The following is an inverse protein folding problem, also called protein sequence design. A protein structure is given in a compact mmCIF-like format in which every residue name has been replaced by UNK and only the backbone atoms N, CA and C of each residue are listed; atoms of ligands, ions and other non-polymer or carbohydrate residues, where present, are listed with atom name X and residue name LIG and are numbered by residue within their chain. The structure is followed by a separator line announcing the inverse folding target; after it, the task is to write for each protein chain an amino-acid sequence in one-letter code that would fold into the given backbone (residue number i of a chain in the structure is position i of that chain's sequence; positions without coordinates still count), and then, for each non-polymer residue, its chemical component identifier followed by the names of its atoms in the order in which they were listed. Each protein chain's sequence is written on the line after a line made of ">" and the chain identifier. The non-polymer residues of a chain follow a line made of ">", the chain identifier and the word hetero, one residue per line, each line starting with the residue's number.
data_IF_621956145395
#
_entry.id   IF_621956145395
#
_cell.length_a   1.000
_cell.length_b   1.000
_cell.length_c   1.000
_cell.angle_alpha   90.00
_cell.angle_beta   90.00
_cell.angle_gamma   90.00
#
_symmetry.space_group_name_H-M   'P 1'
#
loop_
_entity.id
_entity.type
_entity.pdbx_description
1 polymer ?
#
# COMPACT_ATOMS: atom_id res chain seq x y z
N UNK A 1 -20.00 -17.84 -39.15
CA UNK A 1 -20.85 -17.91 -37.78
C UNK A 1 -19.97 -18.68 -36.99
N UNK A 2 -18.83 -18.60 -36.12
CA UNK A 2 -18.12 -18.63 -35.43
C UNK A 2 -17.87 -18.47 -33.93
N UNK A 3 -18.66 -19.98 -33.04
CA UNK A 3 -18.98 -19.89 -32.15
C UNK A 3 -17.97 -19.88 -31.01
N UNK A 4 -17.62 -18.93 -30.19
CA UNK A 4 -16.62 -18.97 -29.39
C UNK A 4 -16.75 -20.15 -28.41
N UNK A 5 -15.46 -21.10 -27.78
CA UNK A 5 -16.26 -21.81 -27.05
C UNK A 5 -16.92 -21.31 -25.29
N UNK A 6 -17.52 -22.03 -24.88
CA UNK A 6 -18.09 -21.76 -23.44
C UNK A 6 -17.13 -21.72 -21.91
N UNK A 7 -15.87 -21.75 -22.72
CA UNK A 7 -14.93 -21.68 -21.12
C UNK A 7 -14.85 -20.05 -21.13
N UNK A 8 -15.16 -18.84 -21.83
CA UNK A 8 -15.42 -17.85 -21.19
C UNK A 8 -16.28 -17.02 -20.98
N UNK A 9 -16.93 -17.33 -20.08
CA UNK A 9 -18.24 -16.80 -18.91
C UNK A 9 -17.05 -15.65 -18.48
N UNK A 10 -17.46 -14.19 -19.40
CA UNK A 10 -16.97 -13.50 -18.14
C UNK A 10 -17.53 -13.35 -16.50
N UNK A 11 -16.62 -13.09 -15.61
CA UNK A 11 -17.03 -12.62 -14.42
C UNK A 11 -17.80 -11.72 -14.58
N UNK A 12 -18.32 -11.14 -13.92
CA UNK A 12 -19.22 -9.99 -13.08
C UNK A 12 -18.07 -9.37 -12.33
N UNK A 13 -17.85 -8.36 -12.80
CA UNK A 13 -17.18 -7.32 -12.24
C UNK A 13 -17.25 -6.73 -10.75
N UNK A 14 -18.65 -7.15 -10.67
CA UNK A 14 -18.97 -6.85 -8.77
C UNK A 14 -18.44 -8.09 -8.27
N UNK A 15 -18.33 -9.71 -8.74
CA UNK A 15 -17.97 -10.64 -8.10
C UNK A 15 -16.40 -10.82 -8.11
N UNK A 16 -15.72 -9.82 -8.93
CA UNK A 16 -13.80 -10.05 -8.87
C UNK A 16 -13.61 -9.50 -7.77
N UNK A 17 -13.96 -8.91 -6.85
CA UNK A 17 -13.02 -8.44 -5.57
C UNK A 17 -12.89 -9.20 -4.59
N UNK A 18 -14.19 -10.36 -4.79
CA UNK A 18 -14.27 -11.27 -3.93
C UNK A 18 -13.35 -12.71 -3.81
N UNK A 19 -13.29 -12.26 -5.16
CA UNK A 19 -12.38 -13.93 -6.12
C UNK A 19 -11.09 -13.57 -5.83
N UNK A 20 -10.72 -12.78 -6.08
CA UNK A 20 -9.42 -11.91 -5.94
C UNK A 20 -8.82 -11.85 -4.49
N UNK A 21 -9.73 -11.57 -3.56
CA UNK A 21 -9.58 -11.79 -2.04
C UNK A 21 -9.43 -13.54 -1.72
N UNK A 22 -9.94 -14.12 -2.19
CA UNK A 22 -10.14 -15.60 -1.67
C UNK A 22 -9.23 -16.43 -2.12
N UNK A 23 -8.74 -16.13 -3.74
CA UNK A 23 -7.29 -16.42 -4.19
C UNK A 23 -6.42 -16.93 -3.29
N UNK A 24 -5.48 -18.55 -2.95
CA UNK A 24 -4.43 -18.51 -2.30
C UNK A 24 -3.33 -17.42 -3.17
N UNK A 25 -2.28 -16.76 -2.30
CA UNK A 25 -1.22 -16.08 -3.12
C UNK A 25 0.23 -16.36 -2.38
N UNK A 26 1.07 -16.12 -2.90
CA UNK A 26 2.30 -16.20 -2.55
C UNK A 26 3.09 -14.73 -3.10
N UNK A 27 3.44 -13.75 -1.95
CA UNK A 27 4.05 -12.03 -2.42
C UNK A 27 5.28 -12.70 -2.20
N UNK A 28 5.88 -12.73 -3.49
CA UNK A 28 7.57 -12.48 -3.48
C UNK A 28 8.15 -11.46 -3.35
N UNK A 29 7.85 -9.88 -3.86
CA UNK A 29 8.68 -8.95 -3.95
C UNK A 29 7.46 -8.17 -2.77
N UNK A 30 7.63 -7.77 -1.84
CA UNK A 30 7.18 -6.62 -0.88
C UNK A 30 8.46 -6.31 0.23
N UNK A 31 8.09 -4.99 0.38
CA UNK A 31 9.08 -4.18 0.77
C UNK A 31 7.94 -4.36 2.38
N UNK A 32 8.89 -4.76 3.66
CA UNK A 32 8.33 -4.69 4.73
C UNK A 32 7.86 -3.14 5.18
N UNK A 33 8.84 -2.34 5.19
CA UNK A 33 8.56 -0.94 5.64
C UNK A 33 8.20 0.08 4.37
N UNK A 34 7.52 -0.75 3.09
CA UNK A 34 6.83 -0.52 2.37
C UNK A 34 5.60 -0.86 2.70
N UNK A 35 4.63 -1.32 3.63
CA UNK A 35 3.38 -2.05 3.86
C UNK A 35 3.44 -0.53 5.39
N UNK A 36 3.88 0.04 5.93
CA UNK A 36 4.03 1.01 6.84
C UNK A 36 2.64 2.15 6.60
N UNK A 37 1.44 1.77 7.01
CA UNK A 37 0.32 2.54 6.94
C UNK A 37 0.22 3.78 7.15
N UNK A 38 -0.01 4.69 7.15
CA UNK A 38 0.11 6.98 8.03
C UNK A 38 -0.16 6.66 9.05
N UNK A 39 -1.29 5.54 9.31
CA UNK A 39 -1.63 5.74 10.87
C UNK A 39 -1.00 5.24 11.76
N UNK A 40 -0.02 3.92 11.02
CA UNK A 40 0.80 3.36 11.94
C UNK A 40 2.15 4.02 12.16
N UNK A 41 2.45 4.45 11.27
CA UNK A 41 3.83 5.52 11.54
C UNK A 41 3.76 6.65 12.33
N UNK A 42 2.43 7.52 12.34
CA UNK A 42 1.87 8.42 13.36
C UNK A 42 2.06 7.55 15.04
N UNK A 43 1.15 6.68 14.78
CA UNK A 43 1.40 5.49 16.30
C UNK A 43 2.67 5.76 16.78
N UNK A 44 3.63 4.52 15.72
CA UNK A 44 4.74 3.97 16.55
C UNK A 44 5.90 6.31 16.38
N UNK A 45 5.82 7.23 15.36
CA UNK A 45 6.30 8.25 16.32
C UNK A 45 5.82 8.43 17.45
N UNK A 46 4.75 8.87 18.08
CA UNK A 46 4.46 9.13 19.09
C UNK A 46 4.57 8.36 20.04
N UNK A 47 4.65 6.97 19.90
CA UNK A 47 5.50 5.97 20.92
C UNK A 47 6.79 6.26 21.16
N UNK A 48 7.52 6.53 19.98
CA UNK A 48 9.21 6.08 20.34
C UNK A 48 9.81 8.28 20.30
N UNK A 49 8.57 9.15 20.14
CA UNK A 49 9.08 10.73 20.42
C UNK A 49 9.72 10.64 19.10
N UNK A 50 9.04 10.82 18.18
CA UNK A 50 9.91 10.98 16.90
C UNK A 50 9.11 12.08 16.36
N UNK A 51 9.68 13.07 15.38
CA UNK A 51 9.32 14.09 15.29
C UNK A 51 8.99 14.06 13.63
N UNK A 52 7.42 13.89 13.01
CA UNK A 52 7.36 13.79 11.44
C UNK A 52 7.08 15.42 11.06
N UNK A 53 7.46 14.97 9.59
CA UNK A 53 7.56 16.32 8.62
C UNK A 53 6.25 16.29 8.12
N UNK A 54 5.44 15.55 8.56
CA UNK A 54 4.01 15.70 8.19
C UNK A 54 3.14 16.10 9.48
N UNK A 55 2.20 17.33 9.66
CA UNK A 55 1.24 17.49 10.58
C UNK A 55 0.09 16.71 10.80
N UNK A 56 -0.28 15.30 10.05
CA UNK A 56 -1.22 14.94 10.16
C UNK A 56 -1.55 13.71 9.54
N UNK A 57 -2.19 12.16 9.46
CA UNK A 57 -2.34 11.39 8.97
C UNK A 57 -2.20 11.68 7.70
N UNK A 58 -3.60 12.39 7.37
CA UNK A 58 -3.89 12.84 6.07
C UNK A 58 -2.81 13.81 5.41
N UNK A 59 -2.10 14.85 5.98
CA UNK A 59 -1.06 15.35 5.02
C UNK A 59 -0.44 14.22 4.62
N UNK A 60 -0.15 13.06 5.51
CA UNK A 60 1.04 12.20 4.82
C UNK A 60 0.20 11.28 3.49
N UNK A 61 -0.77 11.32 4.18
CA UNK A 61 -1.07 10.51 2.48
C UNK A 61 -1.96 11.25 1.68
N UNK A 62 -1.70 12.42 1.53
CA UNK A 62 -1.00 13.70 0.59
C UNK A 62 -0.40 13.68 -0.27
N UNK A 63 0.81 13.45 0.70
CA UNK A 63 1.98 13.15 -0.02
C UNK A 63 2.27 11.65 -0.45
N UNK A 64 1.55 10.84 -0.33
CA UNK A 64 1.73 9.68 -1.69
C UNK A 64 1.14 9.61 -3.16
N UNK A 65 2.04 10.72 -3.20
CA UNK A 65 1.57 11.17 -5.14
C UNK A 65 3.30 11.64 -5.33
N UNK A 66 3.52 10.51 -5.86
CA UNK A 66 5.45 10.46 -5.92
C UNK A 66 5.37 10.75 -7.95
N UNK A 67 6.08 11.56 -8.43
CA UNK A 67 6.72 11.82 -9.79
C UNK A 67 7.79 11.14 -10.22
N UNK A 68 8.69 10.17 -9.09
CA UNK A 68 9.42 9.21 -9.64
C UNK A 68 9.73 8.46 -8.29
N UNK A 69 10.88 7.87 -8.67
CA UNK A 69 11.38 6.62 -8.04
C UNK A 69 12.05 7.29 -6.18
N UNK A 70 13.03 8.42 -6.79
CA UNK A 70 13.52 9.37 -5.39
C UNK A 70 12.13 10.21 -4.25
N UNK A 71 11.58 10.91 -5.08
CA UNK A 71 10.25 11.33 -4.48
C UNK A 71 9.38 10.05 -3.12
N UNK A 72 9.22 9.05 -4.25
CA UNK A 72 8.73 8.03 -3.46
C UNK A 72 10.31 7.50 -2.19
N UNK A 73 11.01 7.18 -2.29
CA UNK A 73 12.20 7.33 -1.71
C UNK A 73 12.23 7.95 -0.27
N UNK A 74 12.38 9.41 -0.37
CA UNK A 74 12.34 10.50 0.21
C UNK A 74 11.50 10.18 1.46
N UNK A 75 10.15 9.90 0.87
CA UNK A 75 8.80 9.61 2.29
C UNK A 75 8.92 8.42 2.76
N UNK A 76 9.43 7.01 2.25
CA UNK A 76 9.85 5.39 2.50
C UNK A 76 10.43 5.72 3.82
N UNK A 77 11.86 6.84 3.33
CA UNK A 77 12.79 6.35 4.39
C UNK A 77 12.32 7.34 5.40
N UNK A 78 11.65 8.45 5.48
CA UNK A 78 10.89 9.37 6.58
C UNK A 78 10.34 8.70 7.74
N UNK A 79 9.52 7.73 6.90
CA UNK A 79 8.37 6.46 7.81
C UNK A 79 8.83 5.66 8.53
N UNK A 80 10.37 4.91 7.91
CA UNK A 80 11.26 4.20 8.06
C UNK A 80 11.86 4.51 9.61
N UNK A 81 11.62 6.05 9.89
CA UNK A 81 12.62 6.49 11.05
C UNK A 81 12.13 6.02 12.47
N UNK A 82 10.24 5.78 12.23
CA UNK A 82 9.99 5.91 13.34
C UNK A 82 9.63 3.77 14.18
N UNK A 83 10.49 3.10 13.13
CA UNK A 83 10.74 2.01 13.47
C UNK A 83 12.03 1.35 14.52
N UNK A 84 12.14 2.07 16.12
CA UNK A 84 12.78 2.09 16.75
C UNK A 84 12.07 0.89 18.14
N UNK A 85 13.58 0.30 18.43
CA UNK A 85 13.40 -0.41 19.63
C UNK A 85 13.69 0.01 21.17
#
# INVERSE_FOLDING_TARGET
>A
MTTVPGFARRIDAARLPALLSAMPKAELHLHIEGSLEPEMIFALAQRNGVSLPYPSVEALRRAYAFTDLQSFLDIYYAGASVLRT
#
